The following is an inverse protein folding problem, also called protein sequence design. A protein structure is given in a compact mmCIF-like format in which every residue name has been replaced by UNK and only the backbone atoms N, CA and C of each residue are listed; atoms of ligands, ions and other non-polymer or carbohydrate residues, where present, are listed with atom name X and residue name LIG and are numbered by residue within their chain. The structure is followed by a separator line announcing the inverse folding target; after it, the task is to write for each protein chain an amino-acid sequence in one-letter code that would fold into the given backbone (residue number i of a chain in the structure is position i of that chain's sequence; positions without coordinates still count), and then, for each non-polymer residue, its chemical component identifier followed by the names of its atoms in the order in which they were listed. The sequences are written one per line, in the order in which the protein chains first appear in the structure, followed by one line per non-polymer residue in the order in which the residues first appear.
data_IF_602441925386
#
_entry.id   IF_602441925386
#
_cell.length_a   1.000
_cell.length_b   1.000
_cell.length_c   1.000
_cell.angle_alpha   90.00
_cell.angle_beta   90.00
_cell.angle_gamma   90.00
#
_symmetry.space_group_name_H-M   'P 1'
#
loop_
_entity.id
_entity.type
_entity.pdbx_description
1 polymer ?
#
# COMPACT_ATOMS: atom_id res chain seq x y z
N UNK A 1 -0.89 11.07 10.82
CA UNK A 1 -0.39 9.90 10.99
C UNK A 1 -0.35 9.67 9.76
N UNK A 2 1.27 9.95 9.09
CA UNK A 2 2.03 9.61 8.55
C UNK A 2 1.80 8.45 7.43
N UNK A 3 0.97 8.64 6.18
CA UNK A 3 1.01 7.31 5.52
C UNK A 3 2.14 7.16 4.31
N UNK A 4 2.31 6.34 4.28
CA UNK A 4 3.51 5.74 3.41
C UNK A 4 2.89 5.51 2.16
N UNK A 5 3.07 6.24 1.27
CA UNK A 5 3.27 5.69 -0.46
C UNK A 5 4.06 4.42 -0.79
N UNK A 6 3.66 3.76 -0.95
CA UNK A 6 4.93 2.70 -1.15
C UNK A 6 4.09 2.17 -2.51
N UNK A 7 5.10 2.12 -3.55
CA UNK A 7 5.00 1.74 -4.73
C UNK A 7 6.00 0.02 -4.85
N UNK A 8 5.61 -1.10 -4.88
CA UNK A 8 6.48 -2.64 -4.96
C UNK A 8 7.52 -2.48 -6.11
N UNK A 9 6.72 -1.90 -7.28
CA UNK A 9 7.26 -2.05 -8.88
C UNK A 9 8.41 -0.92 -8.43
N UNK A 10 8.59 0.05 -8.17
CA UNK A 10 9.81 1.13 -8.03
C UNK A 10 10.60 1.17 -6.81
N UNK A 11 10.11 0.34 -5.84
CA UNK A 11 10.99 0.18 -4.50
C UNK A 11 11.27 1.47 -3.93
N UNK A 12 9.99 2.80 -3.86
CA UNK A 12 9.53 3.71 -3.63
C UNK A 12 8.99 3.98 -2.48
N UNK A 13 9.30 4.57 -1.31
CA UNK A 13 8.50 4.89 -0.07
C UNK A 13 8.34 6.49 0.36
N UNK A 14 7.13 6.84 -0.19
CA UNK A 14 7.04 8.73 -0.18
C UNK A 14 6.16 8.93 1.12
N UNK A 15 6.67 9.98 1.95
CA UNK A 15 6.13 10.09 3.10
C UNK A 15 5.47 11.15 3.15
N UNK A 16 3.93 10.76 3.42
CA UNK A 16 2.93 12.30 3.10
C UNK A 16 1.98 12.37 4.13
N UNK A 17 1.47 13.87 4.36
CA UNK A 17 1.07 14.35 5.30
C UNK A 17 -0.58 14.16 4.66
N UNK A 18 -1.77 14.78 5.33
CA UNK A 18 -3.14 14.68 4.86
C UNK A 18 -3.52 16.57 5.58
N UNK A 19 -3.64 16.92 4.69
CA UNK A 19 -3.53 18.89 5.33
C UNK A 19 -5.12 19.24 4.53
N UNK A 20 -6.72 18.88 5.22
CA UNK A 20 -7.82 18.92 5.02
C UNK A 20 -8.15 17.76 3.85
N UNK A 21 -8.64 17.95 2.80
CA UNK A 21 -8.87 17.51 1.55
C UNK A 21 -7.62 16.98 0.71
N UNK A 22 -6.59 18.00 1.13
CA UNK A 22 -5.48 17.41 -0.10
C UNK A 22 -4.42 16.99 0.72
N UNK A 23 -3.55 16.09 -0.25
CA UNK A 23 -2.41 15.76 0.22
C UNK A 23 -1.15 16.33 0.09
N UNK A 24 -0.18 16.08 1.10
CA UNK A 24 1.13 17.10 1.00
C UNK A 24 2.19 15.93 1.03
N UNK A 25 3.41 16.08 -0.39
CA UNK A 25 4.65 14.87 -0.33
C UNK A 25 5.46 15.49 0.85
N UNK A 26 6.83 14.47 1.26
CA UNK A 26 8.17 15.10 1.64
C UNK A 26 9.00 15.42 0.30
N UNK A 27 8.84 16.50 0.24
CA UNK A 27 9.49 17.05 -1.19
C UNK A 27 11.19 16.02 -1.59
N UNK A 28 11.79 16.17 -0.85
CA UNK A 28 13.22 15.45 -0.56
C UNK A 28 12.38 13.41 -0.63
N UNK A 29 11.98 13.07 -0.30
CA UNK A 29 11.84 11.50 -0.61
C UNK A 29 11.05 11.51 -1.88
N UNK A 30 10.35 12.35 -2.38
CA UNK A 30 9.86 12.42 -3.91
C UNK A 30 10.44 12.69 -4.68
N UNK A 31 11.95 13.32 -4.57
CA UNK A 31 12.74 14.08 -5.58
C UNK A 31 13.72 12.74 -5.42
N UNK A 32 14.23 12.42 -4.57
CA UNK A 32 15.79 10.84 -4.14
C UNK A 32 14.70 10.01 -4.93
N UNK A 33 13.20 9.24 -4.96
CA UNK A 33 12.24 9.01 -5.36
C UNK A 33 12.25 8.46 -7.09
N UNK A 34 12.68 10.14 -7.67
CA UNK A 34 12.24 10.16 -9.12
C UNK A 34 14.12 10.23 -9.55
N UNK A 35 14.97 9.98 -9.00
CA UNK A 35 16.47 9.75 -9.21
C UNK A 35 16.55 11.31 -9.21
N UNK A 36 16.42 12.10 -8.57
CA UNK A 36 17.52 13.36 -8.72
C UNK A 36 18.75 13.59 -7.41
N UNK A 37 19.81 13.32 -7.92
CA UNK A 37 21.03 13.53 -7.62
C UNK A 37 20.98 14.71 -6.10
N UNK A 38 21.06 15.71 -6.69
CA UNK A 38 20.31 16.84 -5.92
C UNK A 38 19.26 17.37 -5.64
N UNK A 39 18.33 16.82 -4.87
CA UNK A 39 17.19 16.59 -4.43
C UNK A 39 16.71 18.07 -3.77
N UNK A 40 17.21 19.10 -3.71
CA UNK A 40 17.01 20.46 -2.78
C UNK A 40 17.21 20.73 -4.52
N UNK A 41 18.28 21.23 -5.34
CA UNK A 41 17.81 22.47 -5.94
C UNK A 41 16.61 21.36 -7.23
N UNK A 42 16.72 20.02 -7.32
CA UNK A 42 15.04 19.47 -8.01
C UNK A 42 14.28 20.16 -7.22
N UNK A 43 13.97 20.33 -6.24
CA UNK A 43 12.55 21.44 -5.54
C UNK A 43 12.47 22.54 -6.26
N UNK A 44 13.83 23.10 -5.65
CA UNK A 44 13.96 24.48 -6.17
C UNK A 44 13.88 25.06 -7.50
N UNK A 45 14.40 24.45 -8.37
CA UNK A 45 14.33 24.42 -9.72
C UNK A 45 13.24 24.03 -10.54
N UNK A 46 12.41 22.81 -10.44
CA UNK A 46 11.08 22.39 -11.21
C UNK A 46 10.20 22.67 -10.53
N UNK A 47 10.00 22.79 -8.93
CA UNK A 47 8.65 23.07 -7.85
C UNK A 47 8.21 24.74 -7.93
N UNK A 48 7.26 25.49 -8.55
CA UNK A 48 6.72 26.74 -8.07
C UNK A 48 6.73 26.92 -6.57
N UNK A 49 6.72 28.23 -6.19
CA UNK A 49 6.72 28.28 -4.58
C UNK A 49 5.39 28.48 -3.95
N UNK A 50 4.25 28.71 -4.91
CA UNK A 50 2.65 28.42 -4.30
C UNK A 50 2.52 26.67 -4.36
N UNK A 51 3.23 25.96 -4.54
CA UNK A 51 2.94 24.54 -4.24
C UNK A 51 4.07 23.96 -3.29
N UNK A 52 4.53 25.01 -2.53
CA UNK A 52 6.20 24.30 -1.56
C UNK A 52 5.27 25.10 0.05
N UNK A 53 5.37 24.16 1.00
CA UNK A 53 4.77 24.85 2.03
C UNK A 53 6.19 24.18 2.83
N UNK A 54 6.68 24.81 4.10
CA UNK A 54 6.86 23.84 5.60
C UNK A 54 6.11 23.29 6.08
N UNK A 55 6.79 22.08 6.50
CA UNK A 55 5.95 21.37 7.80
C UNK A 55 5.47 22.05 9.20
N UNK A 56 6.40 23.69 9.16
CA UNK A 56 5.90 24.05 10.36
C UNK A 56 4.98 24.98 10.32
N UNK A 57 5.07 25.64 8.71
CA UNK A 57 3.64 26.28 8.23
C UNK A 57 2.20 26.02 8.47
N UNK A 58 2.32 24.60 8.79
CA UNK A 58 1.06 23.74 9.04
C UNK A 58 0.43 24.16 10.32
N UNK A 59 -0.75 24.78 10.40
CA UNK A 59 -1.13 24.70 11.56
C UNK A 59 -1.51 23.62 12.02
N UNK A 60 -1.50 23.15 13.90
CA UNK A 60 -1.94 21.87 14.37
C UNK A 60 -3.45 21.85 14.43
N UNK A 61 -4.22 23.13 13.86
CA UNK A 61 -5.77 22.68 13.58
C UNK A 61 -6.40 22.08 12.44
N UNK A 62 -5.66 22.30 11.23
CA UNK A 62 -6.19 21.91 10.26
C UNK A 62 -5.21 20.36 9.80
N UNK A 63 -4.84 20.09 10.82
CA UNK A 63 -3.98 18.19 10.81
C UNK A 63 -5.18 18.06 11.67
N UNK A 64 -6.16 16.45 11.02
CA UNK A 64 -6.72 15.74 12.02
C UNK A 64 -6.10 14.69 12.34
N UNK A 65 -4.72 14.60 12.01
CA UNK A 65 -3.95 14.02 13.22
C UNK A 65 -2.62 14.77 13.32
N UNK A 66 -2.26 13.57 14.48
CA UNK A 66 -0.91 14.71 15.00
C UNK A 66 0.37 15.28 14.16
N UNK A 67 1.31 16.16 14.28
CA UNK A 67 1.88 16.71 13.72
C UNK A 67 3.08 15.52 12.77
N UNK A 68 3.42 15.55 11.66
CA UNK A 68 4.57 14.56 11.09
C UNK A 68 5.80 14.68 11.72
N UNK A 69 6.39 13.69 11.78
CA UNK A 69 8.21 13.80 12.33
C UNK A 69 8.90 14.57 11.74
N UNK A 70 9.37 15.51 11.84
CA UNK A 70 10.29 16.04 10.70
C UNK A 70 10.79 17.67 11.52
N UNK A 71 11.57 18.24 10.76
CA UNK A 71 12.26 19.84 11.23
C UNK A 71 11.03 20.70 11.33
N UNK A 72 10.60 21.77 11.25
CA UNK A 72 10.03 22.48 11.01
C UNK A 72 10.27 23.27 9.44
N UNK A 73 11.36 23.17 9.50
CA UNK A 73 11.92 24.12 8.13
C UNK A 73 11.64 22.65 7.07
N UNK A 74 11.16 21.57 6.88
CA UNK A 74 11.03 20.46 5.94
C UNK A 74 10.00 20.57 4.80
N UNK A 75 10.57 21.06 3.43
CA UNK A 75 9.85 21.42 2.73
C UNK A 75 8.65 20.04 2.24
N UNK A 76 7.42 20.56 1.99
CA UNK A 76 6.65 19.68 1.53
C UNK A 76 5.77 19.94 0.43
N UNK A 77 5.91 19.57 -0.42
CA UNK A 77 4.89 19.80 -2.06
C UNK A 77 3.44 19.28 -2.20
N UNK A 78 2.89 20.57 -2.84
CA UNK A 78 1.45 19.76 -3.14
C UNK A 78 1.13 18.76 -4.10
N UNK A 79 0.19 17.88 -4.87
CA UNK A 79 0.48 17.22 -5.92
C UNK A 79 0.40 17.87 -6.67
N UNK A 80 0.21 18.98 -7.35
CA UNK A 80 1.02 19.91 -8.85
C UNK A 80 2.34 20.13 -8.49
N UNK A 81 3.07 20.36 -7.44
CA UNK A 81 4.42 20.06 -7.23
C UNK A 81 5.09 18.56 -7.24
N UNK A 82 4.31 17.52 -7.03
CA UNK A 82 4.97 15.83 -7.79
C UNK A 82 4.87 16.28 -8.92
N UNK A 83 3.82 16.47 -9.59
CA UNK A 83 3.77 16.09 -11.10
C UNK A 83 4.46 16.89 -11.51
N UNK A 84 4.61 18.31 -11.32
CA UNK A 84 6.40 19.17 -11.75
C UNK A 84 7.76 18.63 -11.64
N UNK A 85 7.65 17.60 -10.46
CA UNK A 85 9.16 17.07 -10.35
C UNK A 85 8.87 15.83 -11.41
N UNK A 86 8.06 15.03 -11.41
CA UNK A 86 7.92 13.98 -12.24
C UNK A 86 8.01 14.18 -14.20
N UNK A 87 7.63 15.50 -14.12
CA UNK A 87 7.68 16.26 -15.70
C UNK A 87 9.17 16.62 -15.94
N UNK A 88 10.05 16.91 -14.91
CA UNK A 88 11.22 17.21 -14.90
C UNK A 88 12.72 15.57 -14.72
N UNK A 89 11.53 14.70 -14.08
CA UNK A 89 12.47 13.96 -14.32
C UNK A 89 13.29 12.87 -15.48
N UNK A 90 14.67 12.79 -15.24
CA UNK A 90 14.64 11.51 -16.72
C UNK A 90 14.53 10.12 -16.39
N UNK A 91 14.08 9.92 -14.78
CA UNK A 91 14.00 8.29 -15.07
C UNK A 91 12.87 7.65 -16.19
N UNK A 92 13.04 6.18 -16.23
CA UNK A 92 12.23 5.92 -17.39
C UNK A 92 11.18 5.73 -16.91
N UNK A 93 10.46 5.44 -15.70
CA UNK A 93 9.55 5.11 -15.15
C UNK A 93 8.64 6.55 -15.40
N UNK A 94 8.98 7.86 -15.12
CA UNK A 94 8.36 8.84 -15.06
C UNK A 94 8.41 9.12 -16.79
N UNK A 95 9.32 8.78 -18.03
CA UNK A 95 9.11 8.96 -19.13
C UNK A 95 8.07 8.40 -19.77
N UNK A 96 7.52 6.73 -19.15
CA UNK A 96 6.17 6.46 -19.18
C UNK A 96 5.21 6.89 -18.42
N UNK A 97 5.08 7.40 -17.82
CA UNK A 97 4.03 8.22 -17.14
C UNK A 97 3.40 9.35 -17.44
N UNK A 98 4.53 10.15 -17.98
CA UNK A 98 4.46 11.61 -19.25
C UNK A 98 4.11 11.22 -20.32
N UNK A 99 4.55 10.01 -20.73
CA UNK A 99 4.13 9.33 -21.92
C UNK A 99 2.25 8.83 -22.25
N UNK A 100 1.95 8.24 -21.16
CA UNK A 100 0.95 8.08 -21.07
C UNK A 100 -0.39 9.16 -20.63
N UNK A 101 0.21 10.04 -19.55
CA UNK A 101 -0.48 11.39 -20.04
C UNK A 101 -0.25 12.09 -21.67
N UNK A 102 0.51 12.02 -21.92
CA UNK A 102 0.48 12.80 -23.13
C UNK A 102 0.25 12.36 -24.45
N UNK A 103 -0.50 10.45 -24.51
CA UNK A 103 -0.69 9.83 -25.62
C UNK A 103 -1.99 9.46 -25.56
N UNK A 104 -2.38 9.43 -24.21
CA UNK A 104 -4.05 9.25 -23.92
C UNK A 104 -4.47 10.08 -22.62
N UNK A 105 -4.29 10.29 -21.24
CA UNK A 105 -4.86 11.16 -20.71
C UNK A 105 -5.56 12.50 -21.45
N UNK A 106 -4.37 13.57 -21.27
CA UNK A 106 -4.77 15.15 -22.19
C UNK A 106 -5.22 14.55 -23.65
N UNK A 107 -5.01 13.83 -24.37
CA UNK A 107 -6.01 13.62 -25.77
C UNK A 107 -7.56 13.35 -25.80
N UNK A 108 -7.79 12.83 -24.74
CA UNK A 108 -8.71 12.23 -23.68
C UNK A 108 -9.40 13.15 -23.34
N UNK A 109 -9.07 14.18 -22.30
CA UNK A 109 -9.30 15.42 -22.10
C UNK A 109 -10.25 16.10 -22.87
N UNK A 110 -9.01 17.08 -23.92
CA UNK A 110 -9.10 17.82 -24.60
C UNK A 110 -10.39 17.09 -26.05
N UNK A 111 -10.12 15.73 -26.11
CA UNK A 111 -11.86 15.34 -26.94
C UNK A 111 -12.78 15.41 -26.59
N UNK A 112 -13.20 15.23 -25.19
CA UNK A 112 -13.90 14.53 -24.81
C UNK A 112 -14.66 14.68 -23.53
N UNK A 113 -13.91 15.71 -22.89
CA UNK A 113 -13.58 16.56 -21.92
C UNK A 113 -13.68 15.97 -20.42
N UNK A 114 -13.64 14.44 -20.42
CA UNK A 114 -13.13 13.74 -19.31
C UNK A 114 -11.71 12.83 -19.92
N UNK A 115 -11.03 12.41 -18.80
CA UNK A 115 -10.72 10.96 -18.65
C UNK A 115 -11.41 10.04 -18.08
N UNK A 116 -11.41 9.33 -18.71
CA UNK A 116 -12.20 7.43 -17.75
C UNK A 116 -11.01 6.31 -17.95
N UNK A 117 -10.27 6.26 -17.19
CA UNK A 117 -9.57 5.25 -17.04
C UNK A 117 -10.14 3.91 -17.65
N UNK A 118 -9.75 3.57 -18.57
CA UNK A 118 -10.32 1.65 -18.87
C UNK A 118 -10.93 1.59 -17.85
N UNK A 119 -12.38 1.19 -17.97
CA UNK A 119 -13.59 0.29 -17.30
C UNK A 119 -12.29 -0.94 -17.43
N UNK A 120 -11.85 -1.16 -16.49
CA UNK A 120 -11.43 -3.06 -17.05
C UNK A 120 -12.96 -3.53 -17.12
N UNK A 121 -12.88 -3.95 -18.64
CA UNK A 121 -13.67 -5.47 -18.40
C UNK A 121 -13.50 -6.10 -17.44
N UNK A 122 -14.29 -6.13 -16.61
CA UNK A 122 -14.35 -7.53 -15.54
C UNK A 122 -14.24 -8.56 -16.16
N UNK A 123 -12.63 -8.51 -16.45
CA UNK A 123 -12.29 -10.03 -16.53
C UNK A 123 -12.49 -11.05 -15.72
N UNK A 124 -12.87 -11.62 -16.07
CA UNK A 124 -13.19 -12.67 -14.93
C UNK A 124 -12.18 -13.45 -15.21
N UNK A 125 -10.95 -12.86 -14.01
CA UNK A 125 -10.03 -13.17 -13.78
C UNK A 125 -9.93 -12.23 -12.34
N UNK A 126 -10.15 -13.41 -11.19
CA UNK A 126 -10.11 -12.61 -9.49
C UNK A 126 -8.99 -11.64 -9.56
N UNK A 127 -8.42 -11.12 -10.34
CA UNK A 127 -7.09 -10.01 -10.22
C UNK A 127 -7.86 -9.19 -8.87
N UNK A 128 -7.73 -9.75 -7.71
CA UNK A 128 -7.71 -9.01 -6.39
C UNK A 128 -6.50 -8.04 -6.16
N UNK A 129 -6.30 -6.99 -6.23
CA UNK A 129 -5.22 -5.81 -6.27
C UNK A 129 -4.72 -6.23 -4.84
N UNK A 130 -3.97 -7.43 -4.79
CA UNK A 130 -3.31 -7.97 -3.67
C UNK A 130 -1.75 -7.17 -3.46
N UNK A 131 -1.91 -5.83 -2.42
CA UNK A 131 -0.77 -5.39 -2.15
C UNK A 131 0.26 -6.49 -1.29
N UNK A 132 -0.01 -6.54 -0.14
CA UNK A 132 0.85 -8.03 0.62
C UNK A 132 -0.54 -8.77 0.87
N UNK A 133 0.19 -9.89 1.80
CA UNK A 133 -0.20 -10.88 2.63
C UNK A 133 -1.62 -10.44 3.34
N UNK A 134 -1.94 -9.18 4.29
CA UNK A 134 -2.89 -8.89 4.84
C UNK A 134 -4.11 -8.53 3.96
N UNK A 135 -3.91 -7.91 2.63
CA UNK A 135 -5.02 -7.47 1.60
C UNK A 135 -5.77 -8.73 1.19
N UNK A 136 -4.82 -9.76 0.72
CA UNK A 136 -5.55 -11.24 0.43
C UNK A 136 -6.01 -11.83 1.35
N UNK A 137 -5.75 -11.95 3.13
CA UNK A 137 -6.25 -12.55 4.15
C UNK A 137 -8.10 -11.96 4.12
N UNK A 138 -7.72 -10.29 3.88
CA UNK A 138 -9.07 -9.69 3.75
C UNK A 138 -10.09 -10.79 2.60
N UNK A 139 -9.25 -10.28 1.59
CA UNK A 139 -10.30 -10.84 0.32
C UNK A 139 -10.81 -12.19 0.05
N UNK A 140 -10.14 -13.28 0.17
CA UNK A 140 -10.37 -14.44 1.05
C UNK A 140 -11.46 -14.26 1.87
N UNK A 141 -11.61 -14.09 3.30
CA UNK A 141 -12.23 -14.26 3.56
C UNK A 141 -14.02 -13.31 3.56
N UNK A 142 -13.38 -12.22 2.90
CA UNK A 142 -15.21 -11.57 2.09
C UNK A 142 -15.51 -12.36 1.03
N UNK A 143 -14.57 -13.02 0.52
CA UNK A 143 -15.09 -13.71 -0.96
C UNK A 143 -15.60 -15.20 -0.04
N UNK A 144 -14.99 -16.12 1.39
CA UNK A 144 -15.91 -16.87 2.21
C UNK A 144 -17.51 -16.23 2.99
N UNK A 145 -17.25 -15.15 3.28
CA UNK A 145 -18.60 -14.79 3.34
C UNK A 145 -19.72 -14.32 2.71
N UNK A 146 -19.15 -14.16 1.51
CA UNK A 146 -20.08 -13.67 0.05
C UNK A 146 -20.85 -15.02 0.13
N UNK A 147 -19.84 -15.96 -0.49
CA UNK A 147 -20.00 -17.31 -1.26
C UNK A 147 -20.10 -18.34 -0.67
N UNK A 148 -20.34 -18.79 0.63
CA UNK A 148 -19.79 -19.79 1.62
C UNK A 148 -20.34 -18.95 2.96
N UNK A 149 -21.52 -18.43 3.07
CA UNK A 149 -21.71 -17.76 4.55
C UNK A 149 -21.76 -18.61 5.52
N UNK A 150 -22.07 -20.29 5.54
CA UNK A 150 -22.44 -21.01 6.23
C UNK A 150 -20.98 -21.64 6.69
N UNK A 151 -19.85 -21.73 5.97
CA UNK A 151 -18.58 -21.72 6.61
C UNK A 151 -17.78 -21.56 7.70
N UNK A 152 -17.80 -22.36 8.72
CA UNK A 152 -17.01 -22.02 9.76
C UNK A 152 -15.63 -21.64 9.79
N UNK A 153 -15.41 -20.02 9.68
CA UNK A 153 -13.72 -20.03 9.67
C UNK A 153 -13.16 -19.36 10.92
N UNK A 154 -11.96 -19.87 11.26
CA UNK A 154 -11.16 -19.64 12.59
C UNK A 154 -9.70 -19.40 12.01
N UNK A 155 -9.91 -17.66 11.71
CA UNK A 155 -8.41 -16.75 11.29
C UNK A 155 -7.44 -17.50 12.59
N UNK A 156 -6.15 -17.46 12.10
CA UNK A 156 -5.19 -17.43 13.13
C UNK A 156 -5.21 -15.96 14.15
N UNK A 157 -4.19 -16.15 14.72
CA UNK A 157 -3.87 -14.61 15.73
C UNK A 157 -2.61 -14.20 14.97
N UNK A 158 -1.71 -14.42 14.10
CA UNK A 158 -0.16 -14.31 13.82
C UNK A 158 -0.34 -12.97 13.23
N UNK A 159 -1.07 -12.22 12.18
CA UNK A 159 -1.07 -10.93 12.33
C UNK A 159 -1.26 -9.40 13.49
N UNK A 160 -1.74 -10.41 14.11
CA UNK A 160 -2.19 -9.36 15.96
C UNK A 160 -0.86 -9.60 16.61
N UNK A 161 -0.28 -10.54 16.47
CA UNK A 161 1.36 -10.69 17.55
C UNK A 161 2.19 -9.71 17.05
N UNK A 162 2.28 -8.33 17.37
CA UNK A 162 3.06 -6.84 16.68
C UNK A 162 4.12 -7.18 17.66
N UNK A 163 3.68 -7.46 18.82
CA UNK A 163 4.92 -7.23 20.07
C UNK A 163 5.75 -9.08 20.86
N UNK A 164 6.57 -8.98 21.29
CA UNK A 164 6.75 -9.66 22.24
C UNK A 164 6.15 -10.43 23.48
N UNK A 165 5.46 -9.09 23.67
CA UNK A 165 4.70 -9.60 25.20
C UNK A 165 3.35 -9.81 24.30
N UNK A 166 3.07 -9.78 23.26
CA UNK A 166 1.88 -10.50 22.45
C UNK A 166 1.55 -11.84 22.31
N UNK A 167 2.95 -11.88 21.72
CA UNK A 167 3.59 -13.28 21.63
C UNK A 167 3.97 -13.87 22.33
N UNK A 168 4.04 -13.75 23.70
CA UNK A 168 4.66 -14.86 24.67
C UNK A 168 2.72 -14.91 25.58
N UNK A 169 2.34 -13.88 25.35
CA UNK A 169 0.89 -14.27 25.88
C UNK A 169 0.13 -15.12 25.18
N UNK A 170 0.12 -14.96 24.12
CA UNK A 170 -0.61 -15.89 22.70
C UNK A 170 -0.12 -17.03 23.25
N UNK A 171 1.64 -17.52 23.39
CA UNK A 171 1.90 -19.29 23.80
C UNK A 171 1.54 -19.33 25.02
N UNK A 172 0.97 -18.59 25.82
CA UNK A 172 0.50 -18.82 27.27
C UNK A 172 -1.08 -19.78 27.32
N UNK A 173 -1.47 -18.79 25.93
CA UNK A 173 -2.87 -19.51 25.73
C UNK A 173 -2.95 -20.38 24.99
N UNK A 174 -1.87 -21.15 24.46
CA UNK A 174 -2.25 -22.12 23.84
C UNK A 174 -1.86 -21.65 22.40
N UNK A 175 -1.42 -21.14 22.13
CA UNK A 175 -1.36 -20.39 20.51
C UNK A 175 0.30 -21.40 20.36
N UNK A 176 -0.14 -21.65 18.81
CA UNK A 176 1.59 -22.37 18.50
C UNK A 176 1.82 -21.69 17.41
N UNK A 177 3.35 -21.95 17.21
CA UNK A 177 3.83 -21.41 15.69
C UNK A 177 4.01 -22.37 14.61
N UNK A 178 3.18 -21.42 13.64
CA UNK A 178 3.07 -22.19 12.05
C UNK A 178 1.55 -22.59 11.85
N UNK A 179 0.41 -22.34 13.01
CA UNK A 179 -0.95 -22.54 12.99
C UNK A 179 -1.10 -21.49 11.33
N UNK A 180 -2.17 -21.71 10.17
CA UNK A 180 -2.81 -21.15 9.29
C UNK A 180 -3.03 -19.81 9.66
N UNK A 181 -3.09 -19.23 8.33
CA UNK A 181 -3.79 -18.01 8.66
C UNK A 181 -5.42 -17.67 9.01
N UNK A 182 -5.54 -18.90 7.93
CA UNK A 182 -7.39 -19.18 7.82
C UNK A 182 -7.44 -20.63 8.00
N UNK A 183 -8.28 -21.16 9.50
CA UNK A 183 -8.65 -22.70 8.91
C UNK A 183 -10.11 -22.83 8.98
N UNK A 184 -11.08 -23.44 7.66
CA UNK A 184 -12.38 -23.62 7.53
C UNK A 184 -12.44 -24.63 8.48
N UNK A 185 -13.48 -25.10 9.42
CA UNK A 185 -13.52 -26.35 10.19
C UNK A 185 -14.92 -27.00 9.84
N UNK A 186 -15.47 -26.42 8.39
CA UNK A 186 -16.45 -27.17 8.03
C UNK A 186 -16.03 -28.75 7.61
N UNK A 187 -16.67 -29.89 7.92
CA UNK A 187 -16.76 -31.06 7.14
C UNK A 187 -16.97 -30.96 5.50
N UNK A 188 -15.76 -31.92 4.92
CA UNK A 188 -16.24 -32.20 3.04
C UNK A 188 -16.48 -33.87 3.52
N UNK A 189 -16.19 -34.39 2.20
CA UNK A 189 -16.26 -35.84 2.46
C UNK A 189 -15.10 -36.10 2.25
N UNK A 190 -14.32 -37.07 3.63
CA UNK A 190 -12.80 -37.06 3.45
C UNK A 190 -11.97 -36.26 3.98
N UNK A 191 -12.43 -34.65 4.87
CA UNK A 191 -11.46 -33.71 5.45
C UNK A 191 -12.73 -33.57 6.41
N UNK A 192 -11.91 -33.59 7.70
CA UNK A 192 -12.32 -32.94 9.03
C UNK A 192 -12.59 -30.82 8.65
N UNK A 193 -12.07 -30.16 7.84
CA UNK A 193 -11.48 -29.15 7.79
C UNK A 193 -11.04 -28.64 6.42
N UNK A 194 -10.55 -27.53 6.04
CA UNK A 194 -9.42 -26.79 5.03
C UNK A 194 -8.78 -25.71 5.80
N UNK A 195 -7.19 -26.03 5.66
CA UNK A 195 -6.63 -25.11 6.41
C UNK A 195 -6.06 -24.39 5.22
N UNK A 196 -5.91 -23.18 5.01
CA UNK A 196 -5.37 -21.74 3.92
C UNK A 196 -4.03 -20.86 4.75
N UNK A 197 -2.98 -20.99 4.63
CA UNK A 197 -1.58 -20.37 4.71
C UNK A 197 -1.55 -19.58 3.25
N UNK A 198 -1.34 -17.97 3.32
CA UNK A 198 -1.52 -16.88 2.61
C UNK A 198 0.09 -16.54 2.86
N UNK A 199 0.14 -16.69 1.15
CA UNK A 199 1.97 -15.91 1.41
C UNK A 199 1.77 -14.43 0.25
N UNK A 200 2.28 -13.64 0.61
CA UNK A 200 2.57 -12.16 -0.48
C UNK A 200 2.76 -12.66 -1.79
N UNK A 201 2.05 -12.08 -2.61
CA UNK A 201 1.80 -12.80 -4.42
C UNK A 201 3.32 -12.09 -4.86
N UNK A 202 4.47 -11.99 -4.17
CA UNK A 202 5.18 -11.52 -5.17
C UNK A 202 6.36 -12.75 -5.13
N UNK A 203 6.04 -13.81 -4.87
CA UNK A 203 6.44 -14.90 -5.90
C UNK A 203 7.66 -15.51 -5.35
N UNK A 204 7.62 -15.05 -3.56
CA UNK A 204 9.11 -15.27 -3.08
C UNK A 204 8.30 -16.22 -1.69
N UNK A 205 7.11 -15.97 -1.50
CA UNK A 205 6.54 -16.70 -0.10
C UNK A 205 7.06 -17.74 -0.29
N UNK A 206 7.30 -18.77 0.56
CA UNK A 206 8.08 -19.90 0.79
C UNK A 206 7.35 -20.54 2.54
N UNK A 207 6.50 -21.66 2.49
CA UNK A 207 5.94 -21.97 3.49
C UNK A 207 7.22 -22.65 4.48
N UNK A 208 7.11 -22.15 5.52
CA UNK A 208 8.42 -22.46 6.62
C UNK A 208 8.22 -23.75 7.13
N UNK A 209 9.05 -24.57 7.88
CA UNK A 209 9.17 -26.02 8.46
C UNK A 209 8.18 -26.22 9.50
N UNK A 210 8.31 -25.10 10.24
CA UNK A 210 6.58 -25.08 10.89
C UNK A 210 5.36 -24.98 10.68
N UNK A 211 5.67 -24.53 9.80
CA UNK A 211 4.09 -24.46 8.85
C UNK A 211 3.64 -25.80 8.09
N UNK A 212 4.56 -26.36 7.48
CA UNK A 212 4.48 -27.77 7.21
C UNK A 212 4.18 -28.54 8.26
N UNK A 213 4.96 -28.51 9.09
CA UNK A 213 4.74 -29.83 9.92
C UNK A 213 2.91 -29.68 10.59
N UNK A 214 2.78 -28.45 11.07
CA UNK A 214 1.32 -27.97 11.38
C UNK A 214 1.00 -28.41 10.22
N UNK A 215 0.79 -28.19 9.10
CA UNK A 215 -0.45 -28.49 8.41
C UNK A 215 -0.90 -30.20 8.00
N UNK A 216 0.15 -30.87 8.42
CA UNK A 216 0.68 -32.24 7.92
C UNK A 216 0.49 -32.73 9.46
N UNK A 217 0.40 -32.39 10.35
CA UNK A 217 -0.29 -33.30 11.53
C UNK A 217 -1.62 -33.23 11.66
#
# INVERSE_FOLDING_TARGET
MEKLFRNPELNVCVRTVRWGEEVLFYAKDVAESLGYIDTKKAVRTHVWEEDKCTLGSLKRGDLRTPLPDGHPSTVMITEQGLYQLIFGSELNTAKEFRRWIFSEVLPSIRKTGSYELPKSEPLYCNHMRLINETDLHYAVVEYLKKYHPKALILPGLGEYQDTSQKRCDAWKKGYTSGQPDLTIVTPSNGFNGFAIELKTPKGTGEVRDNQVAWIRG
#
